data_IF_472515020832
#
_entry.id   IF_472515020832
#
_cell.length_a   1.000
_cell.length_b   1.000
_cell.length_c   1.000
_cell.angle_alpha   90.00
_cell.angle_beta   90.00
_cell.angle_gamma   90.00
#
_symmetry.space_group_name_H-M   'P 1'
#
loop_
_entity.id
_entity.type
_entity.pdbx_description
1 polymer ?
#
# COMPACT_ATOMS: atom_id res chain seq x y z
N UNK A 1 -42.18 -3.85 4.18
CA UNK A 1 -41.40 -4.21 4.02
C UNK A 1 -40.72 -4.91 3.28
N UNK A 2 -39.43 -4.03 3.26
CA UNK A 2 -38.30 -3.64 2.38
C UNK A 2 -37.81 -5.39 2.44
N UNK A 3 -37.68 -4.91 0.66
CA UNK A 3 -37.61 -6.78 -0.34
C UNK A 3 -36.67 -7.47 0.30
N UNK A 4 -36.38 -8.49 0.94
CA UNK A 4 -35.60 -9.26 1.12
C UNK A 4 -34.40 -9.79 0.50
N UNK A 5 -34.34 -9.92 -0.13
CA UNK A 5 -33.73 -10.40 -1.76
C UNK A 5 -33.30 -9.26 -2.16
N UNK A 6 -33.98 -8.06 -2.16
CA UNK A 6 -32.96 -6.83 -2.39
C UNK A 6 -31.85 -6.40 -1.26
N UNK A 7 -31.66 -6.91 -0.13
CA UNK A 7 -31.44 -7.03 0.89
C UNK A 7 -29.79 -7.51 1.01
N UNK A 8 -30.19 -8.93 0.50
CA UNK A 8 -29.10 -9.68 0.22
C UNK A 8 -28.06 -9.57 -1.04
N UNK A 9 -28.93 -8.94 -1.78
CA UNK A 9 -28.36 -8.56 -3.61
C UNK A 9 -27.36 -6.81 -3.24
N UNK A 10 -28.01 -6.19 -2.18
CA UNK A 10 -26.78 -5.14 -1.75
C UNK A 10 -26.03 -5.42 -1.08
N UNK A 11 -25.94 -6.39 0.18
CA UNK A 11 -24.94 -6.93 0.67
C UNK A 11 -23.94 -7.50 -0.13
N UNK A 12 -24.00 -8.47 -1.16
CA UNK A 12 -23.31 -9.49 -1.78
C UNK A 12 -22.95 -7.83 -2.67
N UNK A 13 -23.50 -7.01 -3.66
CA UNK A 13 -22.82 -6.04 -4.17
C UNK A 13 -21.73 -5.43 -3.35
N UNK A 14 -22.14 -5.18 -2.25
CA UNK A 14 -21.28 -3.99 -2.04
C UNK A 14 -19.72 -4.74 -1.16
N UNK A 15 -20.25 -6.04 -0.77
CA UNK A 15 -18.63 -6.73 -1.22
C UNK A 15 -17.93 -6.88 -2.08
N UNK A 16 -18.63 -7.26 -2.90
CA UNK A 16 -17.62 -7.66 -4.50
C UNK A 16 -16.86 -5.90 -4.92
N UNK A 17 -17.82 -4.59 -4.58
CA UNK A 17 -16.94 -3.55 -4.62
C UNK A 17 -15.86 -2.94 -4.00
N UNK A 18 -16.45 -3.45 -2.86
CA UNK A 18 -15.39 -3.25 -2.00
C UNK A 18 -13.98 -4.02 -1.82
N UNK A 19 -13.97 -5.66 -2.77
CA UNK A 19 -12.82 -5.89 -2.87
C UNK A 19 -12.33 -6.06 -3.90
N UNK A 20 -12.95 -5.55 -5.03
CA UNK A 20 -12.50 -5.58 -6.43
C UNK A 20 -11.35 -4.52 -6.30
N UNK A 21 -11.17 -3.00 -5.73
CA UNK A 21 -9.88 -2.62 -5.72
C UNK A 21 -8.54 -3.21 -5.34
N UNK A 22 -9.00 -4.46 -4.17
CA UNK A 22 -7.81 -5.68 -3.92
C UNK A 22 -7.92 -6.71 -5.16
N UNK A 23 -8.78 -7.23 -6.15
CA UNK A 23 -8.35 -7.88 -6.76
C UNK A 23 -7.80 -7.68 -7.80
N UNK A 24 -7.94 -6.64 -7.85
CA UNK A 24 -6.76 -5.96 -9.29
C UNK A 24 -5.60 -5.54 -9.01
N UNK A 25 -5.35 -5.22 -7.91
CA UNK A 25 -3.93 -5.15 -7.34
C UNK A 25 -3.30 -6.37 -7.25
N UNK A 26 -3.84 -7.60 -6.59
CA UNK A 26 -3.55 -9.02 -6.14
C UNK A 26 -3.23 -9.27 -7.63
N UNK A 27 -3.91 -9.20 -8.97
CA UNK A 27 -3.81 -9.64 -9.59
C UNK A 27 -2.89 -8.80 -11.01
N UNK A 28 -2.74 -7.86 -10.97
CA UNK A 28 -1.55 -7.05 -10.95
C UNK A 28 0.12 -7.54 -10.87
N UNK A 29 -0.07 -7.74 -9.43
CA UNK A 29 1.08 -8.43 -8.42
C UNK A 29 1.35 -9.57 -8.97
N UNK A 30 0.32 -10.62 -9.16
CA UNK A 30 0.88 -12.16 -9.71
C UNK A 30 1.12 -11.86 -10.72
N UNK A 31 0.82 -11.19 -11.94
CA UNK A 31 1.79 -11.04 -13.20
C UNK A 31 3.03 -10.05 -13.09
N UNK A 32 2.94 -9.18 -12.20
CA UNK A 32 4.46 -8.26 -12.86
C UNK A 32 5.17 -8.05 -10.88
N UNK A 33 5.03 -9.45 -10.27
CA UNK A 33 5.90 -10.13 -9.64
C UNK A 33 7.07 -9.47 -9.42
N UNK A 34 7.64 -9.69 -10.58
CA UNK A 34 9.43 -9.18 -11.07
C UNK A 34 9.62 -7.61 -10.08
N UNK A 35 8.42 -6.65 -10.80
CA UNK A 35 8.50 -5.12 -10.82
C UNK A 35 8.56 -5.02 -9.44
N UNK A 36 7.23 -5.37 -8.79
CA UNK A 36 6.88 -4.89 -7.96
C UNK A 36 8.72 -5.63 -6.63
N UNK A 37 8.81 -6.80 -7.03
CA UNK A 37 10.14 -7.29 -6.03
C UNK A 37 11.19 -6.39 -6.05
N UNK A 38 11.29 -5.39 -7.47
CA UNK A 38 12.54 -4.71 -7.45
C UNK A 38 11.81 -3.17 -7.11
N UNK A 39 10.88 -2.79 -7.05
CA UNK A 39 10.53 -1.63 -6.51
C UNK A 39 10.63 -1.68 -4.67
N UNK A 40 10.32 -3.20 -3.99
CA UNK A 40 10.58 -3.14 -2.85
C UNK A 40 12.09 -3.38 -2.53
N UNK A 41 13.20 -3.61 -3.52
CA UNK A 41 14.79 -3.60 -3.48
C UNK A 41 15.11 -2.31 -3.25
N UNK A 42 14.32 -1.55 -4.21
CA UNK A 42 14.81 -0.09 -4.80
C UNK A 42 14.45 0.64 -3.17
N UNK A 43 13.22 0.42 -2.36
CA UNK A 43 13.13 1.22 -0.92
C UNK A 43 13.95 0.39 0.14
N UNK A 44 14.62 -0.81 -0.43
CA UNK A 44 16.00 -1.26 0.97
C UNK A 44 15.45 -2.26 1.57
N UNK A 45 13.93 -2.69 1.41
CA UNK A 45 13.38 -3.30 2.53
C UNK A 45 14.66 -4.72 2.80
N UNK A 46 14.77 -5.25 4.20
CA UNK A 46 15.64 -6.11 4.34
C UNK A 46 15.33 -7.92 3.44
N UNK A 47 14.24 -8.09 3.06
CA UNK A 47 13.52 -9.13 2.42
C UNK A 47 12.13 -9.08 2.09
N UNK A 48 12.22 -8.60 0.02
CA UNK A 48 11.49 -7.53 -1.01
C UNK A 48 11.14 -8.81 -1.33
N UNK A 49 11.54 -9.85 -1.00
CA UNK A 49 9.98 -11.19 -2.26
C UNK A 49 9.35 -11.71 -1.14
N UNK A 50 9.18 -12.12 -0.01
CA UNK A 50 8.92 -11.99 0.90
C UNK A 50 7.31 -10.87 1.53
N UNK A 51 8.01 -9.35 1.10
CA UNK A 51 6.99 -8.63 1.58
C UNK A 51 5.81 -8.46 0.40
N UNK A 52 6.32 -8.63 -1.13
CA UNK A 52 5.82 -8.69 -1.92
C UNK A 52 5.09 -9.79 -1.91
N UNK A 53 5.51 -11.21 -1.84
CA UNK A 53 4.69 -12.34 -1.86
C UNK A 53 3.48 -12.19 -0.83
N UNK A 54 3.91 -11.79 0.65
CA UNK A 54 2.56 -11.46 1.59
C UNK A 54 1.94 -10.62 1.23
N UNK A 55 2.17 -9.30 0.66
CA UNK A 55 0.78 -8.46 0.05
C UNK A 55 0.01 -8.95 -1.08
N UNK A 56 0.52 -9.37 -2.34
CA UNK A 56 0.02 -10.41 -2.66
C UNK A 56 -1.19 -11.36 -2.16
N UNK A 57 -0.66 -12.17 -1.07
CA UNK A 57 -1.21 -13.66 -0.84
C UNK A 57 -2.46 -12.60 0.18
N UNK A 58 -2.09 -11.60 0.98
CA UNK A 58 -2.74 -10.63 1.97
C UNK A 58 -4.16 -10.30 0.60
N UNK A 59 -3.63 -9.45 -0.47
CA UNK A 59 -4.80 -8.86 -0.89
C UNK A 59 -5.77 -9.67 -1.73
N UNK A 60 -5.05 -10.86 -2.36
CA UNK A 60 -5.93 -12.06 -3.19
C UNK A 60 -6.79 -12.73 -1.81
N UNK A 61 -6.37 -13.46 -0.41
CA UNK A 61 -6.87 -13.90 0.16
C UNK A 61 -7.92 -13.42 0.80
N UNK A 62 -7.46 -12.17 1.42
CA UNK A 62 -8.27 -11.45 2.21
C UNK A 62 -9.60 -11.13 1.63
N UNK A 63 -9.80 -10.64 0.11
CA UNK A 63 -10.48 -10.78 -0.69
C UNK A 63 -11.53 -11.21 -1.11
N UNK A 64 -10.88 -12.74 -1.45
CA UNK A 64 -11.60 -14.24 -1.71
C UNK A 64 -12.18 -14.35 -0.63
N UNK A 65 -11.61 -14.14 1.06
CA UNK A 65 -12.22 -14.31 1.91
C UNK A 65 -14.11 -13.39 2.55
N UNK A 66 -13.50 -12.47 2.10
CA UNK A 66 -14.96 -11.64 1.89
C UNK A 66 -15.88 -11.83 1.09
N UNK A 67 -15.42 -12.36 0.03
CA UNK A 67 -16.62 -13.07 -1.35
C UNK A 67 -16.90 -13.92 -1.15
N UNK A 68 -16.21 -14.97 -0.70
CA UNK A 68 -16.94 -16.50 -0.65
C UNK A 68 -17.44 -16.44 1.00
N UNK A 69 -17.45 -15.55 1.79
CA UNK A 69 -18.23 -15.64 3.38
C UNK A 69 -18.72 -16.87 3.38
N UNK A 70 -18.40 -18.26 3.87
CA UNK A 70 -18.88 -19.32 4.24
C UNK A 70 -19.32 -19.46 5.09
N UNK A 71 -19.24 -18.94 6.24
CA UNK A 71 -19.96 -18.50 7.42
C UNK A 71 -19.73 -17.38 8.10
N UNK A 72 -20.43 -15.98 7.58
CA UNK A 72 -19.62 -14.99 8.31
C UNK A 72 -18.28 -14.45 8.52
N UNK A 73 -17.17 -15.52 8.12
CA UNK A 73 -15.92 -15.04 8.14
C UNK A 73 -15.31 -13.96 7.40
N UNK A 74 -16.01 -13.15 6.96
CA UNK A 74 -15.82 -11.93 6.08
C UNK A 74 -14.79 -10.76 6.63
N UNK A 75 -15.77 -10.60 7.95
CA UNK A 75 -14.50 -10.15 8.98
C UNK A 75 -13.45 -10.13 9.18
N UNK A 76 -12.59 -11.50 9.09
CA UNK A 76 -11.64 -11.80 9.65
C UNK A 76 -10.84 -11.83 8.05
N UNK A 77 -11.27 -11.58 6.83
CA UNK A 77 -11.11 -11.14 5.76
C UNK A 77 -10.15 -9.33 5.81
N UNK A 78 -11.36 -9.02 6.02
CA UNK A 78 -12.15 -7.22 6.12
C UNK A 78 -10.22 -6.96 7.23
N UNK A 79 -10.48 -7.83 8.62
CA UNK A 79 -9.24 -7.87 9.36
C UNK A 79 -8.37 -7.65 8.82
N UNK A 80 -7.55 -8.80 8.24
CA UNK A 80 -6.57 -8.92 7.78
C UNK A 80 -6.18 -7.75 6.51
N UNK A 81 -7.05 -7.24 5.70
CA UNK A 81 -6.73 -6.07 4.55
C UNK A 81 -6.54 -4.96 5.91
N UNK A 82 -7.34 -4.39 7.05
CA UNK A 82 -6.95 -3.40 7.46
C UNK A 82 -5.65 -2.95 7.91
N UNK A 83 -5.41 -4.32 8.64
CA UNK A 83 -3.76 -4.23 9.21
C UNK A 83 -2.85 -3.83 8.25
N UNK A 84 -2.90 -5.40 7.33
CA UNK A 84 -2.73 -4.54 6.12
C UNK A 84 -2.10 -3.08 5.79
N UNK A 85 -3.38 -2.87 5.33
CA UNK A 85 -3.32 -1.16 4.68
C UNK A 85 -2.65 -0.35 6.12
N UNK A 86 -3.01 -0.46 7.43
CA UNK A 86 -2.57 0.73 8.32
C UNK A 86 -1.18 0.16 8.75
N UNK A 87 -0.68 -1.13 8.28
CA UNK A 87 0.99 -1.81 8.26
C UNK A 87 2.06 -0.76 7.01
N UNK A 88 0.90 -0.72 6.03
CA UNK A 88 1.36 -0.06 4.63
C UNK A 88 1.70 1.76 4.13
N UNK A 89 0.67 2.40 5.06
CA UNK A 89 0.50 3.53 5.29
C UNK A 89 2.00 4.17 6.00
N UNK A 90 2.46 3.94 7.28
CA UNK A 90 3.33 4.38 7.74
C UNK A 90 4.92 4.14 7.46
N UNK A 91 5.30 3.01 6.26
CA UNK A 91 5.99 2.38 5.98
C UNK A 91 6.49 3.57 5.23
N UNK A 92 5.55 4.58 3.93
CA UNK A 92 5.70 5.80 3.63
C UNK A 92 6.43 6.87 4.21
N UNK A 93 6.72 6.64 5.49
CA UNK A 93 7.23 7.66 6.29
C UNK A 93 8.89 7.68 5.68
N UNK A 94 8.73 9.56 5.38
CA UNK A 94 10.42 9.44 4.57
C UNK A 94 11.03 9.52 5.67
N UNK A 95 11.94 8.61 6.05
CA UNK A 95 13.15 8.92 6.87
C UNK A 95 13.33 10.35 5.79
N UNK A 96 13.48 11.33 6.33
CA UNK A 96 13.67 12.33 5.12
C UNK A 96 14.82 12.67 4.68
N UNK A 97 14.88 13.16 3.56
CA UNK A 97 15.99 13.41 2.48
C UNK A 97 17.40 13.21 3.63
N UNK A 98 18.30 12.81 3.31
CA UNK A 98 19.32 12.41 3.97
C UNK A 98 20.58 13.93 3.58
N UNK A 99 20.24 14.76 4.56
CA UNK A 99 20.94 15.72 3.68
C UNK A 99 22.02 15.98 4.41
N UNK A 100 23.19 15.24 3.44
CA UNK A 100 24.50 15.90 3.81
C UNK A 100 24.88 16.91 4.72
N UNK A 101 25.42 16.96 5.97
CA UNK A 101 25.57 17.92 6.35
C UNK A 101 26.76 18.91 5.59
N UNK A 102 27.19 18.33 4.77
CA UNK A 102 28.62 19.19 4.38
C UNK A 102 28.07 19.64 3.03
N UNK A 103 27.03 18.58 2.15
CA UNK A 103 26.28 19.42 1.23
C UNK A 103 25.28 20.68 1.17
N UNK A 104 25.07 20.78 2.77
CA UNK A 104 24.31 21.92 2.88
C UNK A 104 25.15 23.05 3.41
N UNK A 105 25.87 22.72 4.32
CA UNK A 105 27.20 23.90 4.35
C UNK A 105 27.96 24.09 3.27
N UNK A 106 27.85 23.66 2.27
CA UNK A 106 28.74 24.23 0.68
C UNK A 106 27.79 25.10 0.09
N UNK A 107 26.65 24.92 -0.05
CA UNK A 107 25.61 25.58 -0.22
C UNK A 107 25.27 27.12 0.78
N UNK A 108 25.27 27.24 1.93
CA UNK A 108 25.35 28.07 2.30
C UNK A 108 26.38 28.88 1.92
N UNK A 109 27.62 28.42 1.80
CA UNK A 109 28.83 29.14 1.94
C UNK A 109 28.73 29.77 0.78
N UNK A 110 28.39 28.90 -0.09
CA UNK A 110 28.24 29.61 -1.49
C UNK A 110 27.82 30.73 -1.34
N UNK A 111 26.08 30.56 -1.19
CA UNK A 111 25.32 31.70 -0.70
C UNK A 111 25.31 33.18 -0.62
N UNK A 112 26.79 32.61 1.14
CA UNK A 112 27.85 33.87 1.77
C UNK A 112 28.52 34.74 0.89
N UNK A 113 29.11 33.60 -0.12
CA UNK A 113 30.06 34.22 -1.25
C UNK A 113 29.36 34.85 -2.44
N UNK A 114 27.89 35.15 -2.46
CA UNK A 114 27.04 35.60 -3.58
C UNK A 114 27.79 37.09 -3.26
N UNK A 115 27.78 38.08 -4.78
CA UNK A 115 28.19 39.44 -4.29
C UNK A 115 26.35 39.82 -4.18
N UNK A 116 25.97 39.88 -3.19
CA UNK A 116 24.12 40.30 -2.74
C UNK A 116 25.34 41.51 -3.21
N UNK A 117 24.29 42.16 -4.47
CA UNK A 117 24.30 43.28 -5.06
C UNK A 117 23.89 44.72 -4.05
N UNK A 118 24.59 45.57 -3.07
CA UNK A 118 24.10 46.43 -2.37
C UNK A 118 23.53 47.31 -3.86
N UNK A 119 22.69 47.42 -4.32
CA UNK A 119 21.75 48.24 -4.99
C UNK A 119 20.42 48.60 -4.50
#
# INVERSE_FOLDING_TARGET
>A
MPNSTLFFITLCLSRVLVTFFFWMAGIYGVFHFAEIVQEMVTVGLPWPVLFAAGTIFCQLAGSALIVFNPAGYGWIGSGMLIVFTLLTIPLDTPSGPSVNPGALRNSILRLNTLPWSED
#
